data_IF_072106896815
#
_entry.id   IF_072106896815
#
_cell.length_a   1.000
_cell.length_b   1.000
_cell.length_c   1.000
_cell.angle_alpha   90.00
_cell.angle_beta   90.00
_cell.angle_gamma   90.00
#
_symmetry.space_group_name_H-M   'P 1'
#
loop_
_entity.id
_entity.type
_entity.pdbx_description
1 polymer ?
#
# COMPACT_ATOMS: atom_id res chain seq x y z
N UNK A 1 -56.35 28.68 1.15
CA UNK A 1 -56.36 26.74 1.54
C UNK A 1 -54.89 26.88 1.94
N UNK A 2 -54.98 25.61 2.97
CA UNK A 2 -53.82 25.01 4.17
C UNK A 2 -53.07 24.37 2.97
N UNK A 3 -51.74 24.14 2.68
CA UNK A 3 -51.63 23.14 1.92
C UNK A 3 -51.24 22.28 3.04
N UNK A 4 -51.69 20.81 2.95
CA UNK A 4 -51.38 19.68 3.92
C UNK A 4 -49.38 19.56 3.57
N UNK A 5 -49.04 20.16 4.56
CA UNK A 5 -47.66 19.80 5.01
C UNK A 5 -47.57 17.85 5.20
N UNK A 6 -47.22 17.61 3.75
CA UNK A 6 -46.62 16.32 4.04
C UNK A 6 -45.90 16.08 5.30
N UNK A 7 -46.22 14.42 5.50
CA UNK A 7 -45.75 13.95 6.61
C UNK A 7 -43.97 13.45 6.44
N UNK A 8 -43.19 13.91 7.16
CA UNK A 8 -41.61 13.67 6.54
C UNK A 8 -41.62 12.08 6.28
N UNK A 9 -41.21 11.64 5.09
CA UNK A 9 -40.64 10.28 4.43
C UNK A 9 -39.76 10.15 4.08
N UNK A 10 -39.56 9.07 3.87
CA UNK A 10 -37.65 8.32 3.16
C UNK A 10 -38.26 7.84 2.12
N UNK A 11 -37.34 7.84 1.13
CA UNK A 11 -37.32 7.28 -0.55
C UNK A 11 -37.96 5.86 -0.39
N UNK A 12 -38.84 5.49 -1.08
CA UNK A 12 -39.31 4.32 -1.87
C UNK A 12 -38.24 3.09 -1.68
N UNK A 13 -38.34 2.08 -1.25
CA UNK A 13 -37.52 0.65 -0.83
C UNK A 13 -37.23 0.26 -2.69
N UNK A 14 -36.56 -0.36 -3.38
CA UNK A 14 -36.27 -0.69 -4.89
C UNK A 14 -36.56 -2.65 -4.32
N UNK A 15 -36.96 -2.88 -5.28
CA UNK A 15 -37.28 -4.58 -5.37
C UNK A 15 -35.92 -5.17 -5.08
N UNK A 16 -35.61 -5.79 -4.58
CA UNK A 16 -34.30 -6.48 -4.53
C UNK A 16 -33.45 -7.40 -5.33
N UNK A 17 -33.85 -7.62 -6.42
CA UNK A 17 -33.52 -8.48 -7.39
C UNK A 17 -31.84 -8.82 -7.49
N UNK A 18 -31.35 -7.42 -6.86
CA UNK A 18 -29.76 -7.20 -7.22
C UNK A 18 -28.80 -6.61 -5.65
N UNK A 19 -27.86 -6.76 -5.34
CA UNK A 19 -27.20 -6.74 -4.05
C UNK A 19 -27.11 -5.13 -4.21
N UNK A 20 -26.93 -4.55 -5.47
CA UNK A 20 -26.97 -3.10 -5.30
C UNK A 20 -27.81 -2.47 -4.86
N UNK A 21 -29.08 -2.81 -5.07
CA UNK A 21 -30.96 -2.52 -5.18
C UNK A 21 -30.79 -2.69 -3.00
N UNK A 22 -29.86 -4.32 -2.75
CA UNK A 22 -30.05 -4.67 -1.20
C UNK A 22 -29.53 -3.13 -0.57
N UNK A 23 -28.47 -2.92 -0.87
CA UNK A 23 -26.99 -1.55 -0.34
C UNK A 23 -28.31 -0.56 -0.70
N UNK A 24 -28.98 -0.47 -1.16
CA UNK A 24 -29.54 1.08 -1.29
C UNK A 24 -30.58 0.90 -0.91
N UNK A 25 -31.27 -0.33 -0.19
CA UNK A 25 -32.78 -0.45 0.88
C UNK A 25 -32.08 -0.43 1.84
N UNK A 26 -30.60 -1.26 2.77
CA UNK A 26 -29.88 -0.88 3.97
C UNK A 26 -29.58 0.26 4.20
N UNK A 27 -29.74 1.27 3.28
CA UNK A 27 -29.31 2.90 3.79
C UNK A 27 -30.13 3.09 3.97
N UNK A 28 -31.15 2.72 3.17
CA UNK A 28 -32.84 3.51 3.63
C UNK A 28 -32.97 2.96 4.99
N UNK A 29 -33.21 1.93 5.49
CA UNK A 29 -32.94 0.76 7.12
C UNK A 29 -32.49 1.37 8.14
N UNK A 30 -31.25 2.11 7.85
CA UNK A 30 -30.06 2.71 8.36
C UNK A 30 -30.58 4.32 8.77
N UNK A 31 -31.11 4.77 7.69
CA UNK A 31 -31.65 6.17 8.07
C UNK A 31 -32.73 5.96 8.86
N UNK A 32 -33.55 4.76 8.42
CA UNK A 32 -35.36 4.56 9.57
C UNK A 32 -34.74 4.38 11.16
N UNK A 33 -33.90 3.43 11.17
CA UNK A 33 -33.23 3.27 12.57
C UNK A 33 -32.73 4.64 13.04
N UNK A 34 -31.77 5.75 12.33
CA UNK A 34 -31.40 6.61 13.11
C UNK A 34 -32.70 7.83 13.05
N UNK A 35 -33.98 7.17 12.84
CA UNK A 35 -35.43 8.31 12.43
C UNK A 35 -35.38 9.49 11.91
N UNK A 36 -34.48 9.87 11.03
CA UNK A 36 -34.43 10.94 10.08
C UNK A 36 -35.02 10.67 8.78
N UNK A 37 -35.54 11.70 8.52
CA UNK A 37 -36.30 11.73 7.10
C UNK A 37 -36.86 13.10 6.50
N UNK A 38 -36.73 12.78 5.33
CA UNK A 38 -37.06 14.32 4.76
C UNK A 38 -38.70 14.94 4.69
N UNK A 39 -38.33 16.37 4.36
CA UNK A 39 -39.99 16.64 5.03
C UNK A 39 -39.97 17.19 3.56
N UNK A 40 -41.51 17.00 2.86
CA UNK A 40 -42.76 16.93 1.64
C UNK A 40 -42.16 16.19 0.76
N UNK A 41 -41.62 16.67 -0.50
CA UNK A 41 -41.48 15.94 -1.74
C UNK A 41 -40.12 15.57 -1.60
N UNK A 42 -38.96 16.55 -0.94
CA UNK A 42 -37.46 15.93 -1.04
C UNK A 42 -37.47 14.46 -1.75
N UNK A 43 -38.24 14.06 -0.30
CA UNK A 43 -37.17 12.09 -0.37
C UNK A 43 -37.30 11.28 -1.40
N UNK A 44 -38.26 11.80 -2.44
CA UNK A 44 -38.27 10.97 -3.74
C UNK A 44 -37.13 12.17 -5.16
N UNK A 45 -36.90 12.77 -4.49
CA UNK A 45 -36.04 14.02 -5.40
C UNK A 45 -34.73 14.05 -4.81
N UNK A 46 -34.04 14.75 -4.04
CA UNK A 46 -32.79 15.14 -3.63
C UNK A 46 -32.42 13.74 -2.32
N UNK A 47 -33.53 13.03 -1.56
CA UNK A 47 -33.54 12.26 -0.74
C UNK A 47 -33.13 10.97 -1.61
N UNK A 48 -33.57 10.66 -2.37
CA UNK A 48 -33.41 9.64 -3.57
C UNK A 48 -31.84 9.56 -4.14
N UNK A 49 -31.79 10.87 -4.56
CA UNK A 49 -30.65 11.16 -5.40
C UNK A 49 -29.52 10.96 -4.34
N UNK A 50 -29.60 10.98 -3.04
CA UNK A 50 -28.39 11.20 -1.97
C UNK A 50 -28.03 9.51 -1.20
N UNK A 51 -29.25 9.10 -1.67
CA UNK A 51 -29.40 7.62 -1.28
C UNK A 51 -28.01 6.89 -2.50
N UNK A 52 -28.70 7.35 -4.11
CA UNK A 52 -27.95 6.51 -4.66
C UNK A 52 -26.69 7.02 -5.18
N UNK A 53 -26.07 8.31 -4.78
CA UNK A 53 -24.86 8.82 -4.87
C UNK A 53 -24.28 8.20 -3.65
N UNK A 54 -24.59 7.87 -2.20
CA UNK A 54 -23.96 6.97 -1.25
C UNK A 54 -23.81 5.53 -1.70
N UNK A 55 -25.04 5.13 -1.98
CA UNK A 55 -24.91 3.75 -2.50
C UNK A 55 -23.94 3.16 -3.46
N UNK A 56 -23.58 3.91 -4.69
CA UNK A 56 -22.73 3.79 -5.55
C UNK A 56 -21.22 4.34 -4.96
N UNK A 57 -20.98 5.21 -3.98
CA UNK A 57 -19.66 5.18 -3.72
C UNK A 57 -19.02 4.00 -2.99
N UNK A 58 -20.12 3.54 -2.06
CA UNK A 58 -20.04 2.36 -1.05
C UNK A 58 -19.60 0.93 -1.77
N UNK A 59 -20.46 0.86 -2.77
CA UNK A 59 -20.52 -0.34 -3.89
C UNK A 59 -19.00 -0.11 -4.41
N UNK A 60 -18.75 1.46 -5.16
CA UNK A 60 -17.39 1.03 -5.73
C UNK A 60 -16.03 0.79 -4.47
N UNK A 61 -16.57 1.15 -3.70
CA UNK A 61 -15.01 0.86 -2.44
C UNK A 61 -15.17 -0.55 -1.93
N UNK A 62 -16.16 -1.19 -1.48
CA UNK A 62 -16.91 -2.20 -1.04
C UNK A 62 -15.68 -3.56 -1.24
N UNK A 63 -15.39 -3.54 -2.36
CA UNK A 63 -14.49 -4.73 -2.68
C UNK A 63 -12.78 -4.36 -2.11
N UNK A 64 -12.74 -3.43 -2.03
CA UNK A 64 -11.36 -2.78 -1.60
C UNK A 64 -11.05 -2.13 0.05
N UNK A 65 -12.12 -2.30 0.69
CA UNK A 65 -12.03 -2.25 2.19
C UNK A 65 -11.02 -2.62 2.98
N UNK A 66 -10.39 -3.36 2.35
CA UNK A 66 -9.19 -4.31 3.05
C UNK A 66 -7.98 -3.39 2.99
N UNK A 67 -7.74 -2.62 1.13
CA UNK A 67 -6.38 -1.74 0.72
C UNK A 67 -6.78 -0.35 1.84
N UNK A 68 -8.10 0.21 2.23
CA UNK A 68 -8.37 1.19 3.32
C UNK A 68 -7.71 1.44 4.34
N UNK A 69 -7.85 -0.29 4.83
CA UNK A 69 -7.92 -0.41 6.44
C UNK A 69 -6.45 -0.63 6.40
N UNK A 70 -5.44 -1.14 5.25
CA UNK A 70 -3.69 -1.07 4.98
C UNK A 70 -3.42 0.10 5.30
N UNK A 71 -4.41 1.37 5.02
CA UNK A 71 -3.52 2.59 5.11
C UNK A 71 -4.40 2.89 6.61
N UNK A 72 -4.69 2.30 7.66
CA UNK A 72 -5.38 3.18 8.20
C UNK A 72 -6.41 3.80 8.34
N UNK A 73 -6.96 3.87 7.22
CA UNK A 73 -8.35 4.63 6.61
C UNK A 73 -9.78 3.01 6.90
N UNK A 74 -10.39 3.70 7.60
CA UNK A 74 -11.80 2.96 8.02
C UNK A 74 -13.07 3.74 7.41
N UNK A 75 -14.09 2.78 7.24
CA UNK A 75 -15.54 3.23 6.46
C UNK A 75 -15.63 3.82 8.55
N UNK A 76 -16.48 4.81 8.23
CA UNK A 76 -17.48 5.39 9.77
C UNK A 76 -18.28 4.62 10.12
N UNK A 77 -18.28 4.46 11.48
CA UNK A 77 -18.94 3.88 11.71
C UNK A 77 -20.47 3.59 12.17
N UNK A 78 -21.02 5.01 11.84
CA UNK A 78 -22.38 4.34 10.51
C UNK A 78 -22.63 3.69 10.01
N UNK A 79 -21.52 3.41 8.82
CA UNK A 79 -21.59 2.75 7.65
C UNK A 79 -20.91 1.35 8.05
N UNK A 80 -20.57 0.99 9.27
CA UNK A 80 -20.49 -0.30 9.40
C UNK A 80 -21.53 -1.45 9.95
N UNK A 81 -22.54 -0.52 10.21
CA UNK A 81 -23.66 -1.07 11.08
C UNK A 81 -24.72 -1.87 9.63
N UNK A 82 -24.30 -1.51 8.22
CA UNK A 82 -24.82 -1.79 6.70
C UNK A 82 -24.91 -3.22 7.46
N UNK A 83 -26.14 -4.23 6.92
CA UNK A 83 -26.55 -5.59 7.22
C UNK A 83 -25.32 -6.22 6.64
N UNK A 84 -24.59 -6.41 5.26
CA UNK A 84 -23.43 -7.12 5.10
C UNK A 84 -22.39 -7.43 5.94
N UNK A 85 -21.74 -5.64 6.10
CA UNK A 85 -20.69 -5.54 7.33
C UNK A 85 -21.07 -5.88 8.49
N UNK A 86 -22.11 -5.96 9.10
CA UNK A 86 -21.95 -6.92 10.69
C UNK A 86 -22.26 -7.88 10.13
N UNK A 87 -21.93 -8.82 9.28
CA UNK A 87 -21.88 -10.05 9.06
C UNK A 87 -20.71 -10.49 8.53
N UNK A 88 -19.54 -9.90 8.76
CA UNK A 88 -18.24 -9.58 8.11
C UNK A 88 -18.57 -9.84 6.43
N UNK A 89 -19.57 -9.59 5.97
CA UNK A 89 -19.63 -10.03 4.14
C UNK A 89 -19.86 -8.73 3.07
N UNK A 90 -19.73 -9.13 2.12
CA UNK A 90 -19.51 -7.74 0.69
C UNK A 90 -20.70 -7.74 0.41
N UNK A 91 -21.17 -6.14 0.03
CA UNK A 91 -22.35 -6.08 -0.72
C UNK A 91 -21.93 -6.03 -2.72
N UNK A 92 -20.73 -5.90 -2.81
CA UNK A 92 -20.50 -6.16 -4.25
C UNK A 92 -19.90 -7.85 -4.88
N UNK A 93 -20.94 -9.01 -4.56
CA UNK A 93 -19.91 -10.30 -4.61
C UNK A 93 -19.38 -10.65 -5.98
N UNK A 94 -20.25 -9.81 -7.28
CA UNK A 94 -19.80 -9.75 -8.27
C UNK A 94 -18.44 -9.91 -8.69
N UNK A 95 -17.52 -8.64 -8.01
CA UNK A 95 -16.26 -8.47 -7.96
C UNK A 95 -15.73 -9.57 -7.71
N UNK A 96 -16.08 -11.06 -6.86
CA UNK A 96 -14.85 -11.32 -6.39
C UNK A 96 -15.63 -13.09 -7.02
N UNK A 97 -16.51 -12.94 -7.31
CA UNK A 97 -17.36 -14.43 -7.97
C UNK A 97 -17.34 -14.36 -9.79
N UNK A 98 -17.19 -12.71 -9.95
CA UNK A 98 -17.12 -12.99 -11.79
C UNK A 98 -15.79 -13.12 -11.94
N UNK A 99 -16.39 -13.31 -13.11
CA UNK A 99 -15.39 -14.09 -14.58
C UNK A 99 -14.91 -12.93 -15.31
N UNK A 100 -15.56 -11.56 -15.20
CA UNK A 100 -14.52 -10.92 -15.77
C UNK A 100 -13.79 -9.69 -14.97
N UNK A 101 -13.01 -8.71 -16.03
CA UNK A 101 -11.70 -8.03 -15.77
C UNK A 101 -12.81 -7.40 -14.50
N UNK A 102 -11.60 -7.58 -13.33
CA UNK A 102 -11.93 -6.67 -12.03
C UNK A 102 -11.72 -5.13 -12.46
N UNK A 103 -12.33 -4.33 -11.98
CA UNK A 103 -12.14 -3.12 -11.96
C UNK A 103 -11.23 -2.51 -11.19
N UNK A 104 -10.07 -1.86 -11.10
CA UNK A 104 -9.41 -1.12 -10.07
C UNK A 104 -10.42 0.34 -9.32
N UNK A 105 -9.47 0.30 -8.31
CA UNK A 105 -9.69 1.86 -8.12
C UNK A 105 -8.60 2.77 -9.03
N UNK A 106 -9.65 3.54 -9.37
CA UNK A 106 -8.82 4.90 -10.06
C UNK A 106 -8.71 6.14 -9.08
N UNK A 107 -7.39 6.99 -8.93
CA UNK A 107 -7.97 8.38 -8.30
C UNK A 107 -9.43 9.02 -9.52
N UNK A 108 -9.43 8.90 -10.30
CA UNK A 108 -10.77 10.12 -11.63
C UNK A 108 -11.66 10.22 -10.82
N UNK A 109 -11.90 8.10 -10.78
CA UNK A 109 -13.36 7.64 -10.38
C UNK A 109 -13.89 7.96 -9.19
N UNK A 110 -12.79 7.99 -8.43
CA UNK A 110 -13.27 7.68 -6.68
C UNK A 110 -13.43 9.25 -6.38
N UNK A 111 -12.67 10.39 -7.06
CA UNK A 111 -13.10 11.89 -7.41
C UNK A 111 -14.52 12.37 -7.98
N UNK A 112 -14.97 11.35 -8.67
CA UNK A 112 -16.39 11.81 -9.44
C UNK A 112 -16.97 11.38 -8.45
N UNK A 113 -17.14 9.97 -8.04
CA UNK A 113 -18.23 9.49 -7.13
C UNK A 113 -18.47 10.58 -5.68
N UNK A 114 -17.50 11.03 -4.92
CA UNK A 114 -17.17 11.78 -3.98
C UNK A 114 -17.38 13.48 -4.66
N UNK A 115 -17.14 13.70 -5.88
CA UNK A 115 -17.66 15.11 -5.56
C UNK A 115 -19.58 14.58 -5.78
N UNK A 116 -19.90 13.83 -6.83
CA UNK A 116 -21.22 14.04 -6.42
C UNK A 116 -22.04 13.48 -5.65
N UNK A 117 -21.26 12.80 -4.52
CA UNK A 117 -22.18 12.65 -3.27
C UNK A 117 -21.94 13.90 -2.44
N UNK A 118 -20.72 15.10 -2.34
CA UNK A 118 -20.60 15.99 -2.10
C UNK A 118 -22.10 17.15 -2.44
N UNK A 119 -22.37 17.07 -3.45
CA UNK A 119 -23.34 17.49 -4.07
C UNK A 119 -24.54 17.70 -3.51
N UNK A 120 -25.08 16.66 -2.71
CA UNK A 120 -25.97 16.40 -1.77
C UNK A 120 -26.19 16.64 -0.80
N UNK A 121 -24.92 16.74 -0.10
CA UNK A 121 -24.20 17.46 1.36
C UNK A 121 -24.60 18.71 1.74
N UNK A 122 -24.09 19.54 0.80
CA UNK A 122 -24.53 20.67 0.31
C UNK A 122 -25.66 21.05 0.51
N UNK A 123 -26.63 20.40 0.30
CA UNK A 123 -28.34 20.98 -0.12
C UNK A 123 -28.78 21.14 1.16
N UNK A 124 -29.87 22.06 1.16
CA UNK A 124 -30.55 23.12 2.30
C UNK A 124 -31.28 21.55 3.40
N UNK A 125 -31.69 20.85 3.30
CA UNK A 125 -32.23 19.79 4.21
C UNK A 125 -31.12 19.19 5.09
N UNK A 126 -30.04 18.92 4.47
CA UNK A 126 -28.60 18.69 5.02
C UNK A 126 -27.97 19.38 6.20
N UNK A 127 -28.42 20.49 6.31
CA UNK A 127 -28.02 21.39 7.45
C UNK A 127 -28.88 21.66 8.37
N UNK A 128 -30.11 20.76 8.79
CA UNK A 128 -30.41 20.65 9.76
C UNK A 128 -30.91 19.27 10.55
N UNK A 129 -30.75 19.74 11.78
CA UNK A 129 -30.45 19.13 12.98
C UNK A 129 -30.47 17.85 13.51
N UNK A 130 -31.45 17.55 12.63
CA UNK A 130 -32.09 15.80 12.65
C UNK A 130 -30.93 15.04 11.39
N UNK A 131 -30.38 15.61 10.58
CA UNK A 131 -29.81 15.15 9.64
C UNK A 131 -27.97 15.24 10.24
N UNK A 132 -27.58 16.54 11.18
CA UNK A 132 -26.42 16.36 11.50
C UNK A 132 -25.43 15.32 11.81
N UNK A 133 -26.04 14.40 12.38
CA UNK A 133 -25.45 13.04 12.86
C UNK A 133 -24.32 12.06 11.57
N UNK A 134 -25.88 11.89 10.69
CA UNK A 134 -25.82 11.71 8.98
C UNK A 134 -25.44 12.08 8.79
N UNK A 135 -25.20 13.38 8.29
CA UNK A 135 -23.75 14.45 7.72
C UNK A 135 -22.88 14.56 8.21
N UNK A 136 -22.68 14.56 9.40
CA UNK A 136 -20.75 14.26 9.78
C UNK A 136 -20.33 12.78 9.08
N UNK A 137 -20.75 11.41 9.45
CA UNK A 137 -21.11 10.24 9.41
C UNK A 137 -20.08 10.39 7.69
N UNK A 138 -21.45 11.11 7.13
CA UNK A 138 -21.20 11.05 5.45
C UNK A 138 -20.04 12.10 5.16
N UNK A 139 -19.83 12.87 5.63
CA UNK A 139 -18.35 13.68 5.61
C UNK A 139 -16.98 13.03 5.69
N UNK A 140 -16.88 12.49 6.76
CA UNK A 140 -16.20 11.39 7.38
C UNK A 140 -15.49 10.49 6.11
N UNK A 141 -16.69 10.06 5.92
CA UNK A 141 -16.49 8.91 4.51
C UNK A 141 -16.30 9.50 3.14
N UNK A 142 -16.59 10.86 2.65
CA UNK A 142 -15.90 11.73 2.21
C UNK A 142 -14.29 11.92 2.21
N UNK A 143 -13.96 12.27 3.68
CA UNK A 143 -13.01 12.56 3.86
C UNK A 143 -11.77 11.21 3.60
N UNK A 144 -11.82 10.21 4.39
CA UNK A 144 -11.14 8.42 4.13
C UNK A 144 -11.12 8.63 2.53
N UNK A 145 -12.50 8.87 1.67
CA UNK A 145 -11.86 8.16 0.15
C UNK A 145 -10.93 9.06 -0.45
N UNK A 146 -11.68 10.40 -0.16
CA UNK A 146 -10.51 12.22 -0.72
C UNK A 146 -8.70 11.49 0.16
N UNK A 147 -8.53 10.76 1.29
CA UNK A 147 -7.41 10.78 1.44
C UNK A 147 -6.35 9.43 0.78
N UNK A 148 -7.62 8.59 0.34
CA UNK A 148 -7.14 7.28 -0.53
C UNK A 148 -6.92 7.33 -2.14
N UNK A 149 -8.04 8.41 -2.27
CA UNK A 149 -7.43 9.00 -3.63
C UNK A 149 -6.36 9.53 -3.88
N UNK A 150 -6.27 10.55 -3.34
CA UNK A 150 -4.81 11.20 -3.18
C UNK A 150 -3.52 10.26 -2.82
N UNK A 151 -3.64 9.07 -2.20
CA UNK A 151 -2.63 8.18 -2.07
C UNK A 151 -2.44 7.49 -3.72
N UNK A 152 -3.60 6.85 -4.22
CA UNK A 152 -3.36 6.67 -5.36
C UNK A 152 -3.02 7.67 -6.65
N UNK A 153 -3.19 9.18 -6.33
CA UNK A 153 -2.33 9.98 -7.16
C UNK A 153 -0.90 9.66 -7.75
N UNK A 154 -0.26 9.94 -5.77
CA UNK A 154 1.05 9.90 -5.60
C UNK A 154 1.85 8.53 -5.94
N UNK A 155 0.86 7.70 -5.81
CA UNK A 155 1.02 6.58 -6.28
C UNK A 155 1.57 5.99 -7.88
N UNK A 156 0.50 6.52 -8.62
CA UNK A 156 0.71 6.96 -9.98
C UNK A 156 1.93 7.86 -10.62
N UNK A 157 2.32 9.03 -9.78
CA UNK A 157 3.13 9.60 -10.28
C UNK A 157 4.29 8.98 -10.25
N UNK A 158 4.50 8.94 -8.97
CA UNK A 158 6.07 8.07 -8.69
C UNK A 158 5.98 6.75 -9.49
N UNK A 159 4.93 5.85 -10.12
CA UNK A 159 5.58 5.08 -10.75
C UNK A 159 5.44 5.80 -12.44
N UNK A 160 4.80 6.61 -12.87
CA UNK A 160 4.86 7.08 -14.13
C UNK A 160 6.33 7.79 -13.92
N UNK A 161 6.68 8.48 -12.91
CA UNK A 161 8.13 8.67 -13.01
C UNK A 161 8.85 7.68 -13.47
N UNK A 162 9.37 6.96 -12.40
CA UNK A 162 10.23 5.26 -12.40
C UNK A 162 9.63 4.89 -14.05
N UNK A 163 8.94 4.75 -14.86
CA UNK A 163 8.37 4.25 -15.74
C UNK A 163 8.97 5.02 -17.24
N UNK A 164 9.35 6.16 -16.72
CA UNK A 164 10.05 7.67 -17.98
C UNK A 164 11.36 7.93 -17.91
N UNK A 165 11.70 7.41 -16.62
CA UNK A 165 13.39 7.23 -15.77
C UNK A 165 13.94 6.70 -16.97
N UNK A 166 15.22 6.90 -17.86
CA UNK A 166 16.66 6.41 -17.96
C UNK A 166 17.57 6.20 -17.14
N UNK A 167 17.65 6.59 -16.33
CA UNK A 167 18.39 5.77 -14.90
C UNK A 167 17.51 4.47 -14.36
N UNK A 168 18.24 3.27 -13.71
CA UNK A 168 17.97 2.28 -13.22
C UNK A 168 16.91 2.69 -12.00
N UNK A 169 16.22 2.22 -11.41
CA UNK A 169 14.97 2.42 -10.50
C UNK A 169 15.76 2.52 -9.23
N UNK A 170 17.03 1.71 -9.05
CA UNK A 170 17.90 1.98 -8.16
C UNK A 170 19.48 1.92 -8.06
N UNK A 171 20.23 2.71 -7.59
CA UNK A 171 21.40 3.48 -7.80
C UNK A 171 22.39 3.04 -6.84
N UNK A 172 23.39 1.94 -7.24
CA UNK A 172 24.22 1.46 -6.03
C UNK A 172 25.06 2.31 -5.48
N UNK A 173 24.63 3.79 -5.74
CA UNK A 173 25.67 4.89 -5.28
C UNK A 173 24.45 5.23 -3.90
N UNK A 174 23.34 4.61 -3.64
CA UNK A 174 22.56 4.97 -2.52
C UNK A 174 21.97 3.98 -2.10
N UNK A 175 21.66 2.98 -2.60
CA UNK A 175 21.10 1.50 -2.27
C UNK A 175 22.23 0.69 -1.71
N UNK A 176 23.60 1.37 -1.25
CA UNK A 176 24.42 0.54 -0.67
C UNK A 176 24.98 1.15 0.33
N UNK A 177 25.24 -0.18 1.52
CA UNK A 177 25.98 0.24 2.45
C UNK A 177 26.92 -0.86 2.92
N UNK A 178 28.22 -0.21 3.00
CA UNK A 178 29.98 -0.98 3.30
C UNK A 178 29.61 -0.43 4.39
N UNK A 179 30.62 -1.23 5.40
CA UNK A 179 30.93 -0.84 6.53
C UNK A 179 32.10 -2.09 7.70
N UNK A 180 32.63 -1.78 8.59
CA UNK A 180 33.44 -2.87 9.10
C UNK A 180 32.86 -2.68 10.17
N UNK A 181 32.84 -4.39 10.73
CA UNK A 181 33.03 -4.91 12.35
C UNK A 181 34.35 -5.20 12.27
N UNK A 182 34.86 -4.60 13.68
CA UNK A 182 35.80 -5.15 14.55
C UNK A 182 36.17 -6.32 15.14
N UNK A 183 36.96 -7.24 14.84
CA UNK A 183 37.21 -8.26 15.83
C UNK A 183 36.41 -8.26 17.47
N UNK A 184 35.85 -8.84 17.59
CA UNK A 184 35.25 -9.29 18.94
C UNK A 184 35.78 -10.20 20.28
N UNK A 185 36.24 -9.96 20.92
CA UNK A 185 36.71 -11.08 22.48
C UNK A 185 35.70 -11.88 22.68
N UNK A 186 34.26 -11.55 22.79
CA UNK A 186 33.19 -12.41 23.08
C UNK A 186 32.14 -12.35 21.99
N UNK A 187 32.34 -13.37 21.46
CA UNK A 187 31.52 -13.47 20.09
C UNK A 187 30.47 -14.86 20.49
N UNK A 188 29.03 -14.15 20.15
CA UNK A 188 28.05 -15.54 20.64
C UNK A 188 28.35 -16.65 19.70
N UNK A 189 27.85 -17.98 20.39
CA UNK A 189 27.84 -19.21 19.33
C UNK A 189 26.92 -19.20 18.36
N UNK A 190 26.04 -18.62 17.97
CA UNK A 190 25.22 -18.43 16.41
C UNK A 190 26.37 -17.97 15.51
N UNK A 191 27.13 -17.53 15.79
CA UNK A 191 28.35 -17.76 14.66
C UNK A 191 29.45 -17.96 14.18
N UNK A 192 29.87 -18.90 15.16
CA UNK A 192 30.55 -19.98 15.37
C UNK A 192 31.58 -20.42 13.80
N UNK A 193 30.15 -21.18 13.49
CA UNK A 193 30.66 -21.70 12.25
C UNK A 193 30.88 -20.34 11.28
N UNK A 194 29.97 -19.57 10.81
CA UNK A 194 30.53 -18.39 10.19
C UNK A 194 31.98 -17.48 10.25
N UNK A 195 32.17 -17.61 11.29
CA UNK A 195 33.26 -16.71 12.03
C UNK A 195 34.82 -17.89 11.73
N UNK A 196 35.13 -19.28 11.73
CA UNK A 196 35.45 -20.17 11.93
C UNK A 196 35.73 -20.13 9.93
N UNK A 197 34.97 -19.94 9.07
CA UNK A 197 34.88 -20.17 7.65
C UNK A 197 35.69 -18.77 7.17
N UNK A 198 35.27 -17.97 8.23
CA UNK A 198 36.05 -16.87 7.47
C UNK A 198 37.36 -16.47 7.90
N UNK A 199 37.46 -17.11 9.08
CA UNK A 199 39.13 -17.21 9.65
C UNK A 199 39.99 -17.64 8.50
N UNK A 200 39.34 -18.80 8.19
CA UNK A 200 40.06 -19.68 7.01
C UNK A 200 40.30 -19.39 5.64
N UNK A 201 39.86 -18.17 5.30
CA UNK A 201 39.60 -17.69 3.85
C UNK A 201 40.95 -16.49 3.86
N UNK A 202 41.22 -16.10 2.66
CA UNK A 202 42.12 -15.12 2.74
C UNK A 202 41.58 -13.34 3.46
N UNK A 203 42.44 -12.72 3.27
CA UNK A 203 42.09 -11.07 3.25
C UNK A 203 41.45 -10.90 1.94
N UNK A 204 40.54 -10.31 2.28
CA UNK A 204 40.41 -9.61 0.94
C UNK A 204 39.30 -10.56 0.20
N UNK A 205 39.19 -11.74 0.49
CA UNK A 205 38.24 -12.76 -0.46
C UNK A 205 36.92 -12.96 0.06
N UNK A 206 35.38 -12.33 -0.44
CA UNK A 206 34.58 -12.13 -0.32
C UNK A 206 33.43 -13.32 -0.54
N UNK A 207 32.81 -13.50 0.15
CA UNK A 207 31.88 -14.68 0.05
C UNK A 207 30.62 -14.29 0.30
N UNK A 208 29.25 -14.79 -0.23
CA UNK A 208 28.28 -14.56 -0.14
C UNK A 208 27.27 -15.26 1.27
N UNK A 209 26.75 -14.25 2.13
CA UNK A 209 26.34 -14.42 2.99
C UNK A 209 25.00 -15.59 3.46
N UNK A 210 24.35 -15.48 2.45
CA UNK A 210 22.92 -15.80 2.35
C UNK A 210 23.46 -17.60 2.92
N UNK A 211 24.30 -18.21 2.67
CA UNK A 211 24.48 -19.88 3.23
C UNK A 211 24.58 -19.67 4.62
N UNK A 212 24.95 -18.66 5.19
CA UNK A 212 24.82 -18.91 6.99
C UNK A 212 23.62 -18.36 7.36
N UNK A 213 23.07 -17.91 6.77
CA UNK A 213 21.17 -17.18 7.59
C UNK A 213 20.31 -17.99 7.91
N UNK A 214 20.04 -17.87 8.69
CA UNK A 214 18.86 -18.69 9.35
C UNK A 214 17.25 -18.75 7.80
N UNK A 215 16.73 -19.81 7.68
CA UNK A 215 15.81 -19.95 7.36
C UNK A 215 14.07 -18.82 7.59
N UNK A 216 13.78 -18.73 8.76
CA UNK A 216 13.94 -18.34 9.76
C UNK A 216 13.58 -16.58 9.91
N UNK A 217 12.15 -15.61 9.23
CA UNK A 217 12.93 -14.49 8.84
C UNK A 217 12.96 -13.34 9.59
N UNK A 218 12.38 -14.34 11.23
CA UNK A 218 12.67 -12.97 12.28
C UNK A 218 14.08 -12.96 13.00
N UNK A 219 14.49 -14.13 12.69
CA UNK A 219 16.03 -15.30 13.53
C UNK A 219 17.09 -14.57 12.29
N UNK A 220 16.51 -14.28 10.85
CA UNK A 220 17.49 -13.70 10.22
C UNK A 220 17.47 -12.02 10.50
N UNK A 221 16.72 -11.64 10.51
CA UNK A 221 16.84 -10.23 10.65
C UNK A 221 17.92 -9.65 11.88
N UNK A 222 17.33 -10.52 12.96
CA UNK A 222 17.76 -10.45 14.20
C UNK A 222 19.95 -10.67 14.66
N UNK A 223 20.18 -12.13 13.33
CA UNK A 223 21.59 -12.29 12.89
C UNK A 223 21.93 -11.26 11.99
N UNK A 224 21.70 -10.54 11.37
CA UNK A 224 22.04 -9.73 10.25
C UNK A 224 22.67 -8.65 11.03
N UNK A 225 21.40 -7.89 12.15
CA UNK A 225 21.53 -6.87 12.95
C UNK A 225 22.61 -6.58 13.97
N UNK A 226 22.72 -7.54 14.41
CA UNK A 226 23.72 -8.73 15.83
C UNK A 226 25.11 -8.93 15.19
N UNK A 227 25.58 -9.02 13.98
CA UNK A 227 26.66 -9.70 13.86
C UNK A 227 28.10 -9.59 14.39
N UNK A 228 28.87 -10.46 14.60
CA UNK A 228 30.08 -9.97 15.59
C UNK A 228 30.98 -11.54 14.94
N UNK A 229 32.17 -11.26 15.12
CA UNK A 229 32.95 -11.85 14.82
C UNK A 229 34.46 -12.10 15.40
N UNK A 230 35.70 -13.02 15.68
CA UNK A 230 36.41 -12.92 16.18
C UNK A 230 37.77 -12.53 15.50
N UNK A 231 37.46 -12.18 14.24
CA UNK A 231 38.62 -11.45 12.58
C UNK A 231 37.48 -10.57 12.48
N UNK A 232 38.26 -9.58 12.14
CA UNK A 232 37.94 -8.43 11.58
C UNK A 232 37.23 -8.29 10.11
N UNK A 233 36.49 -8.18 10.08
CA UNK A 233 35.53 -7.93 8.62
C UNK A 233 34.29 -6.75 8.06
N UNK A 234 34.72 -7.11 6.81
CA UNK A 234 33.78 -5.97 5.99
C UNK A 234 32.46 -6.27 5.42
N UNK A 235 31.49 -5.70 5.27
CA UNK A 235 30.20 -5.76 5.36
C UNK A 235 29.33 -5.25 3.90
N UNK A 236 29.58 -5.49 2.95
CA UNK A 236 28.48 -5.02 1.73
C UNK A 236 26.92 -5.20 1.61
N UNK A 237 26.30 -4.68 1.67
CA UNK A 237 24.70 -5.04 1.82
C UNK A 237 24.11 -4.36 0.20
N UNK A 238 23.54 -5.10 -0.70
CA UNK A 238 22.72 -4.27 -1.41
C UNK A 238 21.32 -4.45 -1.48
N UNK A 239 20.20 -3.02 -1.17
CA UNK A 239 19.41 -3.20 -0.87
C UNK A 239 18.54 -3.38 -2.51
N UNK A 240 18.11 -4.14 -3.14
CA UNK A 240 17.32 -4.59 -4.13
C UNK A 240 16.11 -4.53 -4.23
N UNK A 241 15.44 -4.03 -3.01
CA UNK A 241 13.81 -3.92 -3.30
C UNK A 241 12.97 -5.00 -3.20
N UNK A 242 11.16 -4.81 -3.39
CA UNK A 242 11.07 -5.72 -2.46
C UNK A 242 10.85 -7.25 -2.79
N UNK A 243 11.32 -7.75 -4.04
CA UNK A 243 11.34 -9.14 -4.61
C UNK A 243 12.14 -10.00 -4.86
N UNK A 244 13.66 -9.55 -3.99
CA UNK A 244 14.53 -10.36 -4.11
C UNK A 244 15.89 -10.09 -3.22
N UNK A 245 15.00 -9.52 -2.00
CA UNK A 245 15.72 -9.18 -0.53
C UNK A 245 17.26 -8.36 -0.87
N UNK A 246 17.91 -8.14 0.10
CA UNK A 246 19.18 -7.71 0.30
C UNK A 246 20.32 -8.58 0.16
N UNK A 247 21.22 -8.54 -0.57
CA UNK A 247 22.57 -9.21 -1.11
C UNK A 247 23.39 -8.71 0.36
N UNK A 248 23.70 -9.77 0.65
CA UNK A 248 24.90 -9.33 1.82
C UNK A 248 26.07 -10.35 1.35
N UNK A 249 27.55 -9.72 0.83
CA UNK A 249 28.40 -10.62 1.13
C UNK A 249 29.49 -9.68 2.08
N UNK A 250 30.15 -10.57 2.57
CA UNK A 250 31.18 -10.35 3.48
C UNK A 250 32.58 -10.80 3.24
N UNK A 251 33.33 -9.88 4.10
CA UNK A 251 35.13 -10.73 3.44
C UNK A 251 35.79 -10.34 5.01
N UNK A 252 36.98 -11.16 5.38
CA UNK A 252 38.34 -10.61 5.91
C UNK A 252 38.98 -9.67 5.48
N UNK A 253 39.44 -8.69 6.70
CA UNK A 253 40.44 -7.96 6.72
C UNK A 253 41.10 -7.58 7.60
N UNK A 254 42.18 -7.05 7.80
CA UNK A 254 43.34 -6.69 8.49
C UNK A 254 42.71 -6.14 9.70
N UNK A 255 42.78 -6.65 11.26
CA UNK A 255 42.56 -6.36 12.52
C UNK A 255 43.42 -4.84 12.60
N UNK A 256 44.07 -4.24 12.14
CA UNK A 256 45.20 -3.58 12.53
C UNK A 256 44.35 -2.77 11.23
N UNK A 257 44.16 -1.30 11.65
CA UNK A 257 43.36 -0.50 10.86
C UNK A 257 44.34 0.23 9.30
N UNK A 258 45.95 0.10 10.06
CA UNK A 258 46.74 0.94 9.08
C UNK A 258 47.14 -0.48 7.97
N UNK A 259 46.38 -1.32 8.31
CA UNK A 259 47.09 -2.77 7.25
C UNK A 259 46.21 -2.97 6.15
N UNK A 260 45.33 -2.04 6.31
CA UNK A 260 44.01 -2.23 5.26
C UNK A 260 44.56 -1.54 4.03
N UNK A 261 44.57 -2.41 2.65
CA UNK A 261 44.79 -2.21 1.55
C UNK A 261 43.03 -1.03 0.80
N UNK A 262 42.99 -0.16 0.83
CA UNK A 262 41.96 0.83 0.12
C UNK A 262 41.68 0.22 -1.12
N UNK A 263 42.95 0.06 -2.05
CA UNK A 263 42.66 -0.23 -3.01
C UNK A 263 42.07 -1.87 -3.52
N UNK A 264 42.58 -2.43 -2.52
CA UNK A 264 41.88 -4.23 -2.69
C UNK A 264 40.38 -3.90 -2.38
N UNK A 265 39.99 -3.44 -1.11
CA UNK A 265 38.39 -2.65 -1.32
C UNK A 265 38.06 -2.15 -2.03
N UNK A 266 38.21 -0.97 -2.55
CA UNK A 266 37.77 -0.46 -4.07
C UNK A 266 37.60 -1.41 -5.15
N UNK A 267 38.73 -2.35 -5.18
CA UNK A 267 38.73 -3.88 -6.53
C UNK A 267 37.38 -4.38 -5.95
N UNK A 268 37.25 -4.85 -4.77
CA UNK A 268 36.18 -5.97 -4.26
C UNK A 268 34.92 -5.19 -4.46
N UNK A 269 34.74 -4.10 -4.91
CA UNK A 269 33.63 -3.70 -4.35
C UNK A 269 33.27 -2.96 -6.04
N UNK A 270 33.98 -2.69 -6.73
CA UNK A 270 33.83 -3.07 -8.39
C UNK A 270 33.72 -4.00 -8.85
N UNK A 271 34.17 -5.33 -8.27
CA UNK A 271 33.99 -6.77 -8.50
C UNK A 271 32.35 -7.16 -8.38
N UNK A 272 31.91 -6.58 -6.78
CA UNK A 272 30.52 -6.82 -6.71
C UNK A 272 29.51 -6.10 -7.40
N UNK A 273 30.57 -5.05 -7.79
CA UNK A 273 28.95 -3.84 -8.22
C UNK A 273 28.48 -5.17 -10.19
N UNK A 274 29.93 -5.55 -10.78
CA UNK A 274 29.48 -6.27 -11.33
C UNK A 274 28.22 -7.51 -11.69
N UNK A 275 28.23 -8.16 -10.41
CA UNK A 275 27.55 -9.74 -9.94
C UNK A 275 26.43 -8.72 -9.64
N UNK A 276 25.89 -7.42 -9.37
CA UNK A 276 25.00 -6.79 -9.14
C UNK A 276 23.43 -6.98 -10.50
N UNK A 277 22.38 -7.66 -9.86
CA UNK A 277 21.46 -7.78 -11.12
C UNK A 277 21.06 -6.40 -11.69
N UNK A 278 20.87 -5.73 -12.83
CA UNK A 278 20.68 -4.89 -13.63
C UNK A 278 19.13 -4.58 -13.80
N UNK A 279 18.52 -3.86 -13.44
CA UNK A 279 16.86 -4.15 -13.56
C UNK A 279 16.56 -2.54 -14.62
N UNK A 280 16.32 -2.91 -15.71
CA UNK A 280 15.94 -2.06 -17.06
C UNK A 280 14.47 -1.40 -16.91
N UNK A 281 14.56 -0.13 -16.49
CA UNK A 281 13.09 0.29 -16.38
C UNK A 281 12.40 0.01 -17.73
N UNK A 282 11.45 0.26 -18.08
CA UNK A 282 10.50 0.17 -19.76
C UNK A 282 11.32 1.28 -20.16
N UNK A 283 11.39 2.41 -20.26
CA UNK A 283 11.98 3.28 -21.18
C UNK A 283 13.44 2.66 -21.70
N UNK A 284 14.19 1.93 -20.55
CA UNK A 284 15.28 1.49 -21.00
C UNK A 284 15.27 0.08 -21.41
N UNK A 285 14.64 -0.56 -21.68
CA UNK A 285 14.09 -1.76 -22.49
C UNK A 285 13.87 -1.60 -23.95
N UNK A 286 12.72 0.11 -23.98
CA UNK A 286 12.72 0.37 -25.36
C UNK A 286 14.12 1.02 -26.01
N UNK A 287 14.82 1.44 -24.86
CA UNK A 287 16.11 2.49 -26.17
C UNK A 287 16.80 1.51 -25.84
N UNK A 288 17.17 0.15 -25.49
CA UNK A 288 18.06 -0.91 -25.51
C UNK A 288 17.67 -1.67 -27.14
N UNK A 289 16.22 -1.76 -27.27
CA UNK A 289 15.58 -2.92 -28.42
C UNK A 289 15.87 -1.43 -29.40
N UNK A 290 15.76 -0.47 -29.96
CA UNK A 290 15.74 1.03 -30.28
C UNK A 290 17.49 0.30 -31.09
N UNK A 291 18.56 0.66 -30.02
CA UNK A 291 19.81 -0.02 -30.64
C UNK A 291 20.43 -1.03 -31.24
N UNK A 292 19.53 -2.43 -30.51
CA UNK A 292 20.14 -3.33 -31.27
C UNK A 292 18.76 -3.44 -32.61
N UNK A 293 17.77 -2.93 -33.12
CA UNK A 293 17.56 -3.30 -34.92
C UNK A 293 17.96 -1.88 -35.38
N UNK A 294 19.07 -1.06 -34.85
CA UNK A 294 20.00 0.28 -35.43
C UNK A 294 21.75 -0.25 -35.63
N UNK A 295 21.96 -1.50 -35.58
CA UNK A 295 23.25 -2.32 -35.37
C UNK A 295 22.89 -3.76 -36.83
#
# INVERSE_FOLDING_TARGET
>A
MQSSAQQPSLPSLKTEDNQNNLLFNDIIRLLQQRKVKWNGNLHETAGKKFIERLAALIWYIDPHLDKFCARSLHLPVLFQELSLYKQNTTYNQFYHHGKHKKEKLSHAKLEELVQSLSISVTQPWACSKVWEPIIQEVLELIQVVKKYSHYLNIANERMQEIHHSDVPARDPTVDLKVYTINSTMHMERRYGELSEFLRSKEDYEYVNLESFLPDDVFKRHTYIKELQFDVAVTIYRYHQGNYLGTLNYIWKVPSCFNDRDETKLAQIMASLQKLLPKFYTRQMRKNALHKVIFL
#
